data_IF_588224323149
#
_entry.id   IF_588224323149
#
_cell.length_a   1.000
_cell.length_b   1.000
_cell.length_c   1.000
_cell.angle_alpha   90.00
_cell.angle_beta   90.00
_cell.angle_gamma   90.00
#
_symmetry.space_group_name_H-M   'P 1'
#
loop_
_entity.id
_entity.type
_entity.pdbx_description
1 polymer ?
#
# COMPACT_ATOMS: atom_id res chain seq x y z
N UNK A 1 -0.64 19.79 -23.29
CA UNK A 1 -0.62 18.79 -23.39
C UNK A 1 -2.42 18.12 -22.98
N UNK A 2 -3.52 17.42 -23.28
CA UNK A 2 -4.40 17.48 -22.43
C UNK A 2 -4.47 16.09 -22.03
N UNK A 3 -3.92 15.60 -20.71
CA UNK A 3 -3.79 14.34 -19.95
C UNK A 3 -5.33 13.76 -20.13
N UNK A 4 -5.67 12.67 -20.04
CA UNK A 4 -6.84 12.07 -20.31
C UNK A 4 -7.16 10.89 -19.00
N UNK A 5 -5.69 10.35 -19.24
CA UNK A 5 -5.47 9.13 -18.36
C UNK A 5 -4.23 9.43 -17.30
N UNK A 6 -4.05 9.02 -16.56
CA UNK A 6 -3.05 8.55 -15.23
C UNK A 6 -3.32 6.89 -14.84
N UNK A 7 -2.08 6.67 -15.27
CA UNK A 7 -1.72 5.39 -14.53
C UNK A 7 -0.75 5.32 -13.35
N UNK A 8 -1.26 5.15 -12.37
CA UNK A 8 -0.38 5.34 -11.21
C UNK A 8 0.00 4.14 -10.67
N UNK A 9 1.40 3.56 -11.05
CA UNK A 9 1.55 2.11 -10.11
C UNK A 9 2.33 1.80 -9.32
N UNK A 10 2.17 1.25 -7.81
CA UNK A 10 2.65 1.43 -6.86
C UNK A 10 3.23 -0.61 -6.93
N UNK A 11 4.68 -0.72 -6.68
CA UNK A 11 5.73 -1.38 -6.11
C UNK A 11 5.62 -1.53 -5.10
N UNK A 12 4.49 -2.12 -4.10
CA UNK A 12 4.98 -2.55 -3.13
C UNK A 12 5.99 -2.51 -2.13
N UNK A 13 6.33 -1.74 -1.48
CA UNK A 13 7.88 -1.78 -0.40
C UNK A 13 9.28 -2.00 -1.95
N UNK A 14 9.19 -1.35 -2.97
CA UNK A 14 10.15 -1.13 -3.50
C UNK A 14 10.76 0.11 -3.28
N UNK A 15 11.40 -0.10 -2.48
CA UNK A 15 12.53 1.08 -1.51
C UNK A 15 13.90 1.83 -2.63
N UNK A 16 14.62 2.42 -2.71
CA UNK A 16 15.72 2.79 -3.41
C UNK A 16 16.96 3.40 -2.88
N UNK A 17 16.89 3.19 -1.17
CA UNK A 17 17.99 3.03 -0.68
C UNK A 17 17.73 4.06 0.86
N UNK A 18 18.19 3.51 2.34
CA UNK A 18 17.69 4.44 3.80
C UNK A 18 17.52 5.71 3.06
N UNK A 19 16.33 6.15 4.35
CA UNK A 19 15.88 7.70 4.37
C UNK A 19 17.12 8.20 5.55
N UNK A 20 17.38 9.97 5.61
CA UNK A 20 18.64 10.12 6.75
C UNK A 20 17.61 9.98 7.78
N UNK A 21 16.55 9.74 8.36
CA UNK A 21 16.13 9.26 9.30
C UNK A 21 15.96 7.87 9.86
N UNK A 22 16.44 6.51 8.86
CA UNK A 22 16.02 5.68 9.02
C UNK A 22 16.64 4.77 10.37
N UNK A 23 18.15 5.25 10.64
CA UNK A 23 18.08 5.08 12.30
C UNK A 23 16.88 4.98 13.49
N UNK A 24 16.09 6.47 13.21
CA UNK A 24 15.08 6.11 14.36
C UNK A 24 14.31 4.69 14.24
N UNK A 25 13.97 4.21 13.41
CA UNK A 25 13.54 3.07 12.94
C UNK A 25 13.86 2.34 13.11
N UNK A 26 15.02 1.33 12.97
CA UNK A 26 16.27 0.38 13.11
C UNK A 26 16.46 0.17 11.68
N UNK A 27 16.84 0.77 10.71
CA UNK A 27 16.57 0.73 9.26
C UNK A 27 17.97 1.19 8.32
N UNK A 28 19.13 1.50 9.36
CA UNK A 28 20.21 1.66 8.77
C UNK A 28 20.48 1.34 7.44
N UNK A 29 21.29 1.47 6.95
CA UNK A 29 21.87 0.83 5.30
C UNK A 29 20.93 0.26 5.15
N UNK A 30 19.60 -0.19 5.28
CA UNK A 30 18.29 -0.49 3.99
C UNK A 30 18.20 0.14 2.58
N UNK A 31 18.68 -0.81 1.86
CA UNK A 31 18.31 -0.63 0.15
C UNK A 31 17.87 -1.41 -0.72
N UNK A 32 16.49 -2.08 -0.55
CA UNK A 32 15.68 -2.39 -1.25
C UNK A 32 16.30 -2.91 -2.52
N UNK A 33 16.26 -1.86 -3.41
CA UNK A 33 17.12 -2.07 -5.01
C UNK A 33 17.99 -2.46 -5.04
N UNK A 34 18.93 -1.96 -3.89
CA UNK A 34 20.51 -2.26 -3.67
C UNK A 34 20.62 -4.13 -3.78
N UNK A 35 19.48 -4.12 -2.56
CA UNK A 35 19.36 -5.77 -1.93
C UNK A 35 18.98 -6.58 -3.74
N UNK A 36 17.99 -6.21 -4.06
CA UNK A 36 16.99 -7.26 -5.25
C UNK A 36 18.10 -7.15 -6.43
N UNK A 37 18.67 -6.58 -6.91
CA UNK A 37 19.69 -6.23 -7.67
C UNK A 37 21.03 -7.03 -8.05
N UNK A 38 21.46 -7.52 -6.83
CA UNK A 38 22.68 -8.58 -6.56
C UNK A 38 21.67 -9.88 -7.02
N UNK A 39 20.42 -10.74 -6.89
CA UNK A 39 20.72 -11.42 -7.64
C UNK A 39 20.64 -11.79 -9.21
N UNK A 40 21.16 -13.12 -9.81
CA UNK A 40 21.37 -13.51 -10.88
C UNK A 40 19.44 -13.50 -11.39
N UNK A 41 18.55 -13.39 -10.92
CA UNK A 41 17.16 -13.27 -11.64
C UNK A 41 17.07 -11.59 -12.37
N UNK A 42 17.78 -10.63 -11.70
CA UNK A 42 17.35 -9.12 -11.61
C UNK A 42 17.40 -8.85 -13.19
N UNK A 43 16.41 -8.68 -13.70
CA UNK A 43 16.78 -8.13 -15.50
C UNK A 43 15.30 -7.38 -15.52
N UNK A 44 15.63 -5.84 -15.24
CA UNK A 44 14.86 -4.91 -15.79
C UNK A 44 14.59 -3.65 -17.24
N UNK A 45 15.30 -4.12 -17.78
CA UNK A 45 15.62 -3.70 -19.47
C UNK A 45 14.61 -2.50 -19.49
N UNK A 46 12.61 -2.38 -19.20
CA UNK A 46 12.03 -1.05 -19.80
C UNK A 46 12.32 -0.33 -17.94
N UNK A 47 12.34 -0.94 -17.13
CA UNK A 47 12.58 0.06 -16.00
C UNK A 47 13.92 0.95 -15.94
N UNK A 48 15.46 0.42 -16.23
CA UNK A 48 16.60 0.18 -16.59
C UNK A 48 16.58 2.05 -17.87
N UNK A 49 15.47 1.33 -18.84
CA UNK A 49 15.31 2.56 -19.98
C UNK A 49 15.01 3.78 -19.96
N UNK A 50 13.57 3.39 -18.82
CA UNK A 50 12.93 4.92 -17.78
C UNK A 50 13.59 5.88 -17.18
N UNK A 51 15.16 5.35 -16.62
CA UNK A 51 15.92 6.08 -16.04
C UNK A 51 15.71 5.52 -14.81
N UNK A 52 15.68 4.04 -13.44
CA UNK A 52 15.55 3.29 -12.89
C UNK A 52 16.99 4.07 -12.16
N UNK A 53 18.04 3.58 -13.01
CA UNK A 53 18.79 3.71 -12.57
C UNK A 53 20.10 5.11 -12.41
N UNK A 54 19.32 5.54 -13.43
CA UNK A 54 19.86 7.25 -13.43
C UNK A 54 19.07 7.88 -12.01
N UNK A 55 18.30 7.39 -11.21
CA UNK A 55 17.68 8.11 -9.95
C UNK A 55 19.23 8.25 -8.62
N UNK A 56 19.21 9.80 -8.66
CA UNK A 56 20.15 9.90 -7.56
C UNK A 56 20.47 9.07 -6.30
N UNK A 57 21.54 8.73 -6.22
CA UNK A 57 22.20 7.96 -5.22
C UNK A 57 21.51 6.38 -4.92
N UNK A 58 20.92 6.07 -6.17
CA UNK A 58 20.81 4.20 -6.18
C UNK A 58 22.24 3.65 -6.16
N UNK A 59 22.28 2.51 -5.47
CA UNK A 59 23.45 1.79 -5.46
C UNK A 59 23.59 1.18 -6.69
N UNK A 60 22.55 0.88 -7.41
CA UNK A 60 22.39 -0.01 -8.62
C UNK A 60 23.68 0.62 -9.93
N UNK A 61 24.76 -0.34 -10.49
CA UNK A 61 25.31 0.62 -11.91
C UNK A 61 23.94 0.32 -12.62
N UNK A 62 24.35 0.77 -13.66
CA UNK A 62 23.54 0.71 -14.75
C UNK A 62 22.52 1.93 -15.68
N UNK A 63 23.27 3.20 -15.23
CA UNK A 63 22.43 4.36 -15.73
C UNK A 63 22.75 4.58 -17.50
N UNK A 64 21.69 4.87 -17.49
CA UNK A 64 21.55 4.98 -19.45
C UNK A 64 22.16 6.14 -19.91
N UNK A 65 22.22 6.12 -20.84
CA UNK A 65 22.71 7.63 -21.35
C UNK A 65 21.76 9.15 -21.88
N UNK A 66 20.76 8.07 -22.65
CA UNK A 66 19.49 8.56 -22.69
C UNK A 66 18.02 8.16 -22.09
N UNK A 67 17.54 8.28 -20.74
CA UNK A 67 16.18 8.04 -20.65
C UNK A 67 15.16 8.25 -20.99
N UNK A 68 14.46 7.13 -21.05
CA UNK A 68 13.06 7.53 -22.11
C UNK A 68 11.94 8.35 -20.86
N UNK A 69 11.88 7.83 -19.82
CA UNK A 69 10.97 8.97 -18.94
C UNK A 69 11.65 9.95 -18.31
N UNK A 70 11.36 10.81 -17.13
CA UNK A 70 11.64 11.84 -16.14
C UNK A 70 11.57 10.80 -14.78
N UNK A 71 13.09 10.95 -14.20
CA UNK A 71 13.10 9.73 -12.86
C UNK A 71 13.44 10.69 -11.52
N UNK A 72 13.06 10.44 -11.05
CA UNK A 72 13.32 11.21 -9.28
C UNK A 72 13.39 9.83 -7.95
N UNK A 73 13.33 10.53 -6.87
CA UNK A 73 13.40 9.70 -5.64
C UNK A 73 12.86 10.79 -4.42
N UNK A 74 11.42 10.24 -4.06
CA UNK A 74 11.13 11.47 -2.77
C UNK A 74 10.97 10.32 -1.36
N UNK A 75 11.53 11.52 -0.70
CA UNK A 75 11.06 11.21 0.66
C UNK A 75 10.16 11.37 1.54
N UNK A 76 10.26 10.33 2.46
CA UNK A 76 9.01 9.98 3.47
C UNK A 76 8.46 11.14 4.17
N UNK A 77 7.33 11.74 4.30
CA UNK A 77 7.49 13.00 5.37
C UNK A 77 6.84 12.29 6.41
N UNK A 78 5.93 11.59 6.21
CA UNK A 78 5.07 10.86 7.45
C UNK A 78 5.55 10.09 8.42
N UNK A 79 5.08 10.07 9.78
CA UNK A 79 6.00 9.39 10.68
C UNK A 79 6.02 7.65 10.32
N UNK A 80 5.35 7.10 9.75
CA UNK A 80 5.07 5.86 9.72
C UNK A 80 6.05 5.15 8.51
N UNK A 81 6.14 4.03 8.31
CA UNK A 81 6.92 3.17 7.16
C UNK A 81 5.72 2.02 6.79
N UNK A 82 4.44 2.30 6.63
CA UNK A 82 3.77 0.71 6.87
C UNK A 82 2.69 1.17 5.96
N UNK A 83 2.25 0.49 4.86
CA UNK A 83 1.14 0.47 2.92
C UNK A 83 0.51 1.66 3.51
N UNK A 84 -0.21 1.61 4.55
CA UNK A 84 -1.27 2.55 4.46
C UNK A 84 -0.90 4.00 4.66
N UNK A 85 0.27 4.41 5.35
CA UNK A 85 0.88 5.54 5.52
C UNK A 85 1.28 6.05 4.10
N UNK A 86 2.26 5.09 3.55
CA UNK A 86 2.47 5.25 2.34
C UNK A 86 1.65 6.16 1.07
N UNK A 87 0.43 5.12 1.28
CA UNK A 87 -0.16 5.14 -0.21
C UNK A 87 -1.14 6.19 0.55
N UNK A 88 -0.94 6.77 1.86
CA UNK A 88 -2.03 8.04 2.29
C UNK A 88 -0.95 9.26 1.79
N UNK A 89 0.20 9.14 2.03
CA UNK A 89 1.24 9.92 1.68
C UNK A 89 1.24 10.52 0.19
N UNK A 90 1.42 9.38 -1.01
CA UNK A 90 1.15 9.50 -1.94
C UNK A 90 -0.37 9.98 -2.69
N UNK A 91 -1.11 9.86 -1.29
CA UNK A 91 -2.61 10.87 -1.96
C UNK A 91 -2.23 12.15 -1.59
N UNK A 92 -1.59 12.74 -0.81
CA UNK A 92 -1.62 13.61 -0.57
C UNK A 92 -1.90 14.19 0.88
N UNK A 93 -1.62 13.05 1.84
CA UNK A 93 -2.25 13.02 3.59
C UNK A 93 -0.71 12.82 3.75
N UNK A 94 0.19 13.63 4.56
CA UNK A 94 1.17 13.99 5.84
C UNK A 94 0.67 13.02 6.45
N UNK A 95 0.68 12.30 7.49
CA UNK A 95 0.75 12.00 9.31
C UNK A 95 1.60 11.59 9.58
N UNK A 96 1.17 13.27 10.61
CA UNK A 96 2.48 13.55 12.06
C UNK A 96 2.82 12.91 13.10
N UNK A 97 1.83 11.27 13.24
CA UNK A 97 2.33 10.29 14.32
C UNK A 97 2.00 9.24 13.28
N UNK A 98 3.06 7.82 13.67
CA UNK A 98 2.68 6.71 13.03
C UNK A 98 1.25 5.83 13.87
N UNK A 99 0.63 5.09 12.76
CA UNK A 99 -0.79 4.83 13.62
C UNK A 99 -0.63 4.03 14.98
N UNK A 100 -1.29 3.96 16.18
CA UNK A 100 -1.01 3.32 17.32
C UNK A 100 -0.58 1.73 17.06
N UNK A 101 -0.40 0.89 17.80
CA UNK A 101 0.36 -0.23 18.20
C UNK A 101 0.06 -0.42 19.57
N UNK A 102 0.09 -1.53 19.86
CA UNK A 102 -0.73 -2.60 21.15
C UNK A 102 0.19 -3.22 21.22
N UNK A 103 1.34 -3.43 22.07
CA UNK A 103 2.18 -4.80 22.34
C UNK A 103 1.73 -5.15 23.41
N UNK A 104 1.05 -3.99 24.72
CA UNK A 104 0.49 -4.76 26.09
C UNK A 104 -1.02 -5.36 25.59
N UNK A 105 -2.00 -5.29 24.58
CA UNK A 105 -3.12 -5.10 24.25
C UNK A 105 -3.67 -3.64 24.24
N UNK A 106 -4.76 -4.01 24.07
CA UNK A 106 -5.86 -2.37 24.28
C UNK A 106 -5.75 -2.09 25.38
N UNK A 107 -5.98 -0.80 25.79
CA UNK A 107 -6.28 -0.13 27.49
C UNK A 107 -7.68 -1.00 28.07
N UNK A 108 -7.91 -1.35 29.22
CA UNK A 108 -8.94 -1.51 29.58
C UNK A 108 -10.58 -1.14 28.95
N UNK A 109 -10.30 0.58 29.24
CA UNK A 109 -11.02 1.05 28.89
C UNK A 109 -12.08 1.36 27.54
N UNK A 110 -11.21 0.75 26.84
CA UNK A 110 -11.58 -0.25 25.05
C UNK A 110 -12.14 -1.00 25.06
N UNK A 111 -11.40 -1.81 25.92
CA UNK A 111 -11.96 -3.33 26.01
C UNK A 111 -13.52 -2.86 26.28
N UNK A 112 -13.81 -2.66 27.70
CA UNK A 112 -15.43 -2.26 28.34
C UNK A 112 -16.21 -1.78 28.00
N UNK A 113 -15.81 -0.87 26.71
CA UNK A 113 -16.28 0.09 25.83
C UNK A 113 -16.91 -1.39 24.47
N UNK A 114 -16.10 -2.11 23.99
CA UNK A 114 -16.12 -2.79 23.04
C UNK A 114 -17.16 -4.03 23.38
N UNK A 115 -16.89 -4.40 24.78
CA UNK A 115 -17.88 -5.11 25.20
C UNK A 115 -19.46 -4.65 25.30
N UNK A 116 -19.55 -3.28 25.90
CA UNK A 116 -20.55 -2.68 26.03
C UNK A 116 -21.49 -2.60 25.17
N UNK A 117 -21.09 -2.21 23.85
CA UNK A 117 -21.36 -1.73 22.32
C UNK A 117 -21.76 -3.01 21.53
N UNK A 118 -20.95 -4.32 21.76
CA UNK A 118 -21.36 -5.39 21.29
C UNK A 118 -22.42 -6.65 22.08
N UNK A 119 -22.43 -6.12 23.37
CA UNK A 119 -22.77 -7.16 24.72
C UNK A 119 -22.06 -8.60 24.29
N UNK A 120 -20.96 -8.81 24.16
CA UNK A 120 -19.87 -10.08 24.45
C UNK A 120 -19.05 -9.68 25.06
N UNK A 121 -18.64 -10.05 25.94
CA UNK A 121 -16.97 -10.50 26.52
C UNK A 121 -16.37 -10.76 25.73
N UNK A 122 -15.32 -10.23 26.32
CA UNK A 122 -13.66 -10.57 25.28
C UNK A 122 -12.67 -11.36 25.89
N UNK A 123 -11.80 -12.69 25.24
CA UNK A 123 -11.13 -13.42 25.14
C UNK A 123 -9.67 -12.43 24.51
N UNK A 124 -8.82 -13.06 25.39
CA UNK A 124 -7.35 -12.84 24.88
C UNK A 124 -6.83 -11.11 25.54
N UNK A 125 -6.98 -10.21 24.36
CA UNK A 125 -7.12 -8.92 24.51
C UNK A 125 -4.99 -8.83 24.52
N UNK A 126 -4.47 -9.35 24.15
CA UNK A 126 -3.16 -9.34 23.63
C UNK A 126 -2.20 -9.71 22.02
N UNK A 127 -1.27 -9.40 22.02
CA UNK A 127 -0.18 -9.89 20.71
C UNK A 127 -0.55 -11.43 20.37
N UNK A 128 -1.16 -11.87 19.65
CA UNK A 128 -1.46 -13.46 19.37
C UNK A 128 -0.91 -13.97 17.79
N UNK A 129 -0.47 -14.73 17.72
CA UNK A 129 -0.55 -15.66 16.22
C UNK A 129 -1.83 -16.18 15.58
N UNK A 130 -2.83 -15.50 14.93
CA UNK A 130 -4.05 -16.18 14.48
C UNK A 130 -4.35 -17.49 14.17
N UNK A 131 -3.68 -18.28 14.04
CA UNK A 131 -3.81 -19.81 13.98
C UNK A 131 -3.96 -19.91 15.26
N UNK A 132 -2.87 -19.63 16.29
CA UNK A 132 -2.73 -20.61 17.53
C UNK A 132 -3.71 -19.72 18.66
N UNK A 133 -4.31 -18.53 18.38
CA UNK A 133 -5.23 -18.00 18.74
C UNK A 133 -6.56 -19.04 19.19
N UNK A 134 -7.05 -19.24 17.73
CA UNK A 134 -7.98 -20.05 17.66
C UNK A 134 -8.23 -21.37 18.41
N UNK A 135 -7.18 -22.05 18.07
CA UNK A 135 -6.61 -23.19 18.76
C UNK A 135 -7.22 -23.01 20.53
N UNK A 136 -6.20 -21.74 21.53
CA UNK A 136 -6.15 -21.62 22.46
C UNK A 136 -7.27 -21.17 23.57
N UNK A 137 -8.08 -20.46 22.07
CA UNK A 137 -9.43 -19.64 22.98
C UNK A 137 -10.72 -19.96 22.69
N UNK A 138 -10.65 -20.75 21.38
CA UNK A 138 -11.61 -21.02 20.37
C UNK A 138 -12.77 -22.25 21.25
N UNK A 139 -12.10 -22.79 21.57
CA UNK A 139 -12.96 -23.14 22.80
C UNK A 139 -14.06 -22.69 23.62
N UNK A 140 -13.62 -21.66 24.74
CA UNK A 140 -14.06 -20.85 25.59
C UNK A 140 -14.71 -20.12 24.89
N UNK A 141 -14.49 -19.69 23.40
CA UNK A 141 -15.50 -19.10 22.54
C UNK A 141 -16.53 -19.88 22.43
N UNK A 142 -16.76 -21.02 21.90
CA UNK A 142 -17.98 -21.82 21.49
C UNK A 142 -18.66 -22.16 23.23
N UNK A 143 -18.08 -21.64 24.23
CA UNK A 143 -18.60 -22.17 25.45
C UNK A 143 -19.35 -20.55 25.59
N UNK A 144 -18.67 -20.23 25.95
CA UNK A 144 -19.36 -18.73 26.42
C UNK A 144 -19.97 -17.36 25.44
N UNK A 145 -19.53 -17.44 23.91
CA UNK A 145 -20.12 -16.66 23.40
C UNK A 145 -19.00 -15.25 23.09
N UNK A 146 -18.11 -14.99 23.85
CA UNK A 146 -17.09 -13.85 24.28
C UNK A 146 -16.11 -14.06 23.12
N UNK A 147 -16.17 -12.71 22.23
CA UNK A 147 -15.56 -12.31 21.59
C UNK A 147 -13.64 -12.60 21.14
N UNK A 148 -12.84 -13.54 20.54
CA UNK A 148 -11.84 -13.46 20.48
C UNK A 148 -10.61 -12.29 19.80
N UNK A 149 -10.54 -10.93 20.61
CA UNK A 149 -10.07 -9.87 20.27
C UNK A 149 -8.67 -10.07 20.70
N UNK A 150 -7.50 -9.83 19.70
CA UNK A 150 -6.13 -10.07 19.74
C UNK A 150 -5.67 -8.79 18.60
N UNK A 151 -4.13 -8.55 19.23
CA UNK A 151 -3.28 -7.41 17.62
C UNK A 151 -1.92 -8.70 17.62
N UNK A 152 -1.41 -7.60 16.81
CA UNK A 152 -0.09 -8.34 16.36
C UNK A 152 1.16 -6.89 16.75
N UNK A 153 2.24 -7.13 15.77
CA UNK A 153 3.09 -5.78 15.84
C UNK A 153 2.62 -4.70 14.74
N UNK A 154 1.74 -4.96 14.07
CA UNK A 154 1.11 -3.90 13.03
C UNK A 154 -0.16 -3.47 13.97
N UNK A 155 -0.76 -2.09 13.40
CA UNK A 155 -1.66 -1.47 13.97
C UNK A 155 -2.80 -1.77 13.80
N UNK A 156 -3.63 -2.85 13.90
CA UNK A 156 -4.73 -3.94 14.27
C UNK A 156 -5.51 -4.48 15.23
N UNK A 157 -6.75 -4.23 14.95
CA UNK A 157 -7.37 -4.99 16.35
C UNK A 157 -8.60 -5.86 15.24
N UNK A 158 -7.98 -7.44 15.68
CA UNK A 158 -8.25 -8.27 15.36
C UNK A 158 -9.39 -9.10 16.08
N UNK A 159 -10.31 -9.67 15.17
CA UNK A 159 -11.65 -10.20 16.45
C UNK A 159 -11.74 -11.48 15.07
N UNK A 160 -11.58 -12.89 16.07
CA UNK A 160 -11.80 -14.53 16.06
C UNK A 160 -12.88 -14.37 16.42
N UNK A 161 -14.14 -15.26 15.44
CA UNK A 161 -15.10 -16.27 15.88
C UNK A 161 -15.59 -17.00 15.23
N UNK A 162 -16.11 -18.17 15.95
CA UNK A 162 -16.50 -19.21 15.34
C UNK A 162 -17.96 -18.86 14.91
N UNK A 163 -18.58 -19.36 13.06
CA UNK A 163 -19.33 -19.17 12.36
C UNK A 163 -20.49 -19.56 12.80
N UNK A 164 -20.41 -20.89 13.70
CA UNK A 164 -21.81 -21.29 14.41
C UNK A 164 -22.32 -20.58 15.78
N UNK A 165 -21.31 -19.46 16.64
CA UNK A 165 -22.00 -19.20 17.25
C UNK A 165 -21.78 -17.53 16.84
N UNK A 166 -21.04 -17.11 16.37
CA UNK A 166 -21.19 -15.34 15.70
C UNK A 166 -21.42 -15.91 14.12
N UNK A 167 -22.69 -15.81 13.35
CA UNK A 167 -22.80 -15.89 11.98
C UNK A 167 -21.95 -14.36 11.37
N UNK A 168 -21.07 -14.66 10.44
CA UNK A 168 -20.28 -13.80 9.00
C UNK A 168 -20.92 -12.47 9.44
N UNK A 169 -22.11 -12.36 9.38
CA UNK A 169 -22.62 -10.84 8.90
C UNK A 169 -22.93 -10.45 10.22
N UNK A 170 -22.92 -11.40 11.42
CA UNK A 170 -22.84 -10.68 12.89
C UNK A 170 -21.51 -9.86 12.79
N UNK A 171 -20.13 -10.72 12.52
CA UNK A 171 -19.17 -10.69 13.11
C UNK A 171 -18.86 -9.79 12.50
N UNK A 172 -19.49 -8.98 11.03
CA UNK A 172 -19.07 -7.60 10.37
C UNK A 172 -19.67 -6.38 10.98
N UNK A 173 -20.60 -6.65 11.43
CA UNK A 173 -21.50 -5.70 12.37
C UNK A 173 -20.64 -5.43 13.29
N UNK A 174 -20.24 -6.36 14.25
CA UNK A 174 -19.09 -6.11 15.44
C UNK A 174 -17.61 -5.82 14.81
N UNK A 175 -17.49 -5.80 13.35
CA UNK A 175 -15.95 -5.10 13.38
C UNK A 175 -16.39 -3.77 12.99
N UNK A 176 -17.80 -3.36 12.29
CA UNK A 176 -18.19 -1.88 12.00
C UNK A 176 -18.56 -1.22 13.29
N UNK A 177 -18.81 -1.71 14.38
CA UNK A 177 -18.29 -1.66 16.01
C UNK A 177 -17.56 -1.20 16.33
N UNK A 178 -16.62 -1.86 16.09
CA UNK A 178 -15.08 -1.38 16.50
C UNK A 178 -14.42 -0.31 15.71
N UNK A 179 -14.54 -0.57 14.37
CA UNK A 179 -14.17 0.71 13.84
C UNK A 179 -14.75 2.28 14.03
N UNK A 180 -15.81 1.75 14.77
CA UNK A 180 -16.37 3.18 14.85
C UNK A 180 -16.28 3.65 16.49
N UNK A 181 -15.34 3.04 16.89
CA UNK A 181 -15.47 3.21 18.68
C UNK A 181 -13.63 3.80 18.83
N UNK A 182 -12.95 2.93 17.69
CA UNK A 182 -11.70 3.12 17.98
C UNK A 182 -11.12 4.36 17.15
N UNK A 183 -11.32 5.16 17.56
CA UNK A 183 -10.52 7.01 17.08
C UNK A 183 -9.23 7.58 18.28
N UNK A 184 -8.80 8.21 17.48
CA UNK A 184 -8.10 9.15 17.95
C UNK A 184 -6.69 8.42 18.63
N UNK A 185 -6.42 8.43 19.57
CA UNK A 185 -5.01 7.53 20.18
C UNK A 185 -5.41 5.78 20.09
N UNK A 186 -6.56 5.30 19.99
CA UNK A 186 -7.39 4.34 19.64
C UNK A 186 -7.00 3.82 17.64
N UNK A 187 -7.05 4.87 17.08
CA UNK A 187 -7.24 5.01 15.94
C UNK A 187 -6.21 3.36 15.17
N UNK A 188 -6.46 2.83 15.11
CA UNK A 188 -5.64 1.29 14.57
C UNK A 188 -5.79 1.29 13.01
N UNK A 189 -4.97 1.32 12.16
CA UNK A 189 -5.42 1.48 10.78
C UNK A 189 -6.43 0.31 10.29
N UNK A 190 -6.51 -1.14 10.57
CA UNK A 190 -7.54 -2.02 10.69
C UNK A 190 -8.30 -2.71 11.66
N UNK A 191 -9.32 -2.85 11.44
CA UNK A 191 -10.52 -3.81 12.12
C UNK A 191 -10.62 -5.13 11.54
N UNK A 192 -10.18 -6.22 12.22
CA UNK A 192 -10.07 -7.25 10.82
C UNK A 192 -11.32 -8.76 11.24
N UNK A 193 -11.94 -8.57 10.50
CA UNK A 193 -12.90 -10.11 11.10
C UNK A 193 -12.37 -11.42 10.72
N UNK A 194 -11.98 -12.14 11.39
CA UNK A 194 -11.15 -13.13 11.21
C UNK A 194 -11.99 -14.39 11.94
N UNK A 195 -13.08 -15.07 10.48
CA UNK A 195 -14.20 -15.89 11.03
C UNK A 195 -13.05 -17.45 11.17
N UNK A 196 -13.61 -18.27 11.72
CA UNK A 196 -13.09 -20.21 11.92
C UNK A 196 -14.37 -20.59 11.64
N UNK A 197 -14.08 -22.18 11.70
CA UNK A 197 -14.74 -23.32 11.68
C UNK A 197 -14.44 -24.28 12.79
N UNK A 198 -14.15 -25.23 12.73
CA UNK A 198 -14.22 -26.87 12.91
C UNK A 198 -14.41 -27.27 14.32
N UNK A 199 -14.11 -28.45 14.93
CA UNK A 199 -14.10 -28.31 16.54
C UNK A 199 -12.33 -28.57 17.22
N UNK A 200 -12.62 -28.46 18.20
CA UNK A 200 -11.43 -28.51 19.03
C UNK A 200 -10.50 -29.81 18.91
N UNK A 201 -9.43 -30.30 18.50
CA UNK A 201 -8.57 -29.46 18.36
C UNK A 201 -8.34 -29.09 16.93
N UNK A 202 -9.39 -28.94 16.34
CA UNK A 202 -8.62 -28.75 14.99
C UNK A 202 -9.90 -27.50 14.26
N UNK A 203 -9.74 -26.38 14.79
CA UNK A 203 -10.18 -25.32 14.27
C UNK A 203 -9.51 -24.77 12.83
N UNK A 204 -10.31 -23.98 12.06
CA UNK A 204 -9.48 -23.68 11.11
C UNK A 204 -10.31 -22.14 10.28
N UNK A 205 -9.50 -21.26 9.66
CA UNK A 205 -9.70 -20.39 9.87
C UNK A 205 -10.92 -20.36 7.88
N UNK A 206 -11.60 -19.19 8.27
CA UNK A 206 -12.55 -19.52 6.37
C UNK A 206 -12.17 -18.25 5.76
N UNK A 207 -12.86 -18.45 4.58
CA UNK A 207 -12.65 -17.60 3.82
C UNK A 207 -13.16 -15.98 3.62
N UNK A 208 -13.98 -15.91 4.99
CA UNK A 208 -14.77 -14.86 5.22
C UNK A 208 -13.91 -13.86 6.22
N UNK A 209 -12.94 -13.96 5.54
CA UNK A 209 -11.91 -12.61 6.18
C UNK A 209 -11.84 -11.34 5.61
N UNK A 210 -12.08 -9.89 6.64
CA UNK A 210 -12.78 -8.99 5.90
C UNK A 210 -12.03 -7.95 6.95
N UNK A 211 -11.49 -6.97 5.69
CA UNK A 211 -10.79 -5.88 6.82
C UNK A 211 -11.18 -4.28 6.62
N UNK A 212 -11.33 -3.95 8.06
CA UNK A 212 -12.30 -2.95 7.84
C UNK A 212 -11.34 -1.45 8.08
N UNK A 213 -10.43 -1.23 7.14
CA UNK A 213 -9.69 0.34 7.39
C UNK A 213 -10.39 1.26 7.75
N UNK A 214 -9.27 2.29 8.53
CA UNK A 214 -9.53 3.69 9.03
C UNK A 214 -9.47 4.79 7.60
N UNK A 215 -10.75 5.18 7.94
CA UNK A 215 -10.70 5.92 6.39
C UNK A 215 -9.21 7.36 6.29
N UNK A 216 -8.98 7.64 5.58
CA UNK A 216 -8.24 8.71 5.11
C UNK A 216 -8.58 10.00 6.32
N UNK A 217 -7.61 10.61 6.96
CA UNK A 217 -8.01 11.47 7.92
C UNK A 217 -7.66 13.05 7.11
N UNK A 218 -7.81 13.34 5.83
CA UNK A 218 -8.32 14.40 5.41
C UNK A 218 -8.55 14.01 3.65
N UNK A 219 -8.94 15.31 3.36
CA UNK A 219 -9.02 15.52 1.89
C UNK A 219 -7.81 14.48 1.16
N UNK A 220 -8.15 13.49 0.07
CA UNK A 220 -7.11 13.03 -1.03
C UNK A 220 -7.17 13.62 -1.87
N UNK A 221 -6.24 12.96 -3.11
CA UNK A 221 -6.47 13.24 -4.68
C UNK A 221 -7.89 12.55 -5.37
N UNK A 222 -8.03 11.52 -4.74
CA UNK A 222 -8.80 10.65 -4.96
C UNK A 222 -10.14 11.27 -5.29
N UNK A 223 -10.50 11.76 -3.71
CA UNK A 223 -12.10 12.53 -3.24
C UNK A 223 -11.92 13.49 -4.37
N UNK A 224 -10.84 14.67 -4.71
CA UNK A 224 -10.77 15.40 -5.75
C UNK A 224 -10.49 15.84 -6.81
N UNK A 225 -10.15 14.11 -7.13
CA UNK A 225 -10.98 13.90 -8.28
C UNK A 225 -12.03 13.09 -9.11
N UNK A 226 -12.56 11.96 -7.52
CA UNK A 226 -14.07 12.38 -7.84
C UNK A 226 -15.24 13.27 -7.84
N UNK A 227 -14.75 14.41 -6.77
CA UNK A 227 -15.61 15.34 -6.76
C UNK A 227 -15.60 16.33 -8.09
N UNK A 228 -14.62 16.04 -8.93
CA UNK A 228 -14.16 17.13 -10.25
C UNK A 228 -15.14 16.03 -11.25
N UNK A 229 -15.25 15.05 -10.69
CA UNK A 229 -16.06 14.09 -11.87
C UNK A 229 -14.77 13.35 -13.28
N UNK A 230 -13.93 13.00 -12.34
CA UNK A 230 -12.88 12.16 -13.03
C UNK A 230 -13.16 10.71 -12.63
N UNK A 231 -12.92 9.94 -13.01
CA UNK A 231 -12.44 8.57 -12.84
C UNK A 231 -11.50 8.20 -12.44
N UNK A 232 -12.16 7.56 -11.01
CA UNK A 232 -10.49 6.70 -9.64
C UNK A 232 -11.01 5.60 -10.03
N UNK A 233 -9.99 4.77 -10.74
CA UNK A 233 -10.52 3.30 -10.81
C UNK A 233 -8.97 2.75 -10.41
N UNK A 234 -9.98 2.03 -8.98
CA UNK A 234 -8.46 1.14 -8.26
C UNK A 234 -8.76 -0.44 -8.43
N UNK A 235 -7.06 -0.64 -8.74
CA UNK A 235 -6.55 -1.98 -8.80
C UNK A 235 -6.10 -3.04 -7.81
N UNK A 236 -6.39 -3.74 -7.26
CA UNK A 236 -5.55 -4.44 -5.97
C UNK A 236 -6.22 -3.58 -4.80
N UNK A 237 -5.01 -3.30 -4.22
CA UNK A 237 -5.56 -3.21 -2.39
C UNK A 237 -5.78 -1.77 -2.09
N UNK A 238 -6.00 -0.76 -3.09
CA UNK A 238 -5.99 0.70 -3.40
C UNK A 238 -7.71 1.12 -2.69
N UNK A 239 -8.51 -0.27 -2.81
CA UNK A 239 -9.91 0.07 -2.48
C UNK A 239 -9.98 -0.06 -1.26
N UNK A 240 -9.22 -1.09 -0.39
CA UNK A 240 -9.31 -1.12 0.86
C UNK A 240 -8.01 -0.22 1.63
N UNK A 241 -7.39 0.06 1.30
CA UNK A 241 -6.26 1.26 1.81
C UNK A 241 -7.05 2.55 2.04
N UNK A 242 -8.02 2.85 0.96
CA UNK A 242 -8.70 3.96 1.14
C UNK A 242 -10.20 3.85 2.12
N UNK A 243 -10.75 3.03 2.28
CA UNK A 243 -11.97 2.23 2.50
C UNK A 243 -13.21 2.71 1.86
N UNK A 244 -12.64 2.17 0.80
CA UNK A 244 -13.47 2.79 -0.56
C UNK A 244 -13.85 4.20 -0.88
N UNK A 245 -13.17 5.05 -0.03
CA UNK A 245 -13.32 6.47 -0.28
C UNK A 245 -12.69 7.10 -1.07
N UNK A 246 -13.24 8.00 -1.98
CA UNK A 246 -12.74 8.66 -3.55
C UNK A 246 -12.48 7.57 -4.74
N UNK A 247 -13.07 6.76 -4.67
CA UNK A 247 -12.87 5.30 -5.61
C UNK A 247 -14.60 5.62 -6.06
N UNK A 248 -14.36 5.54 -7.66
CA UNK A 248 -15.36 5.59 -8.61
C UNK A 248 -15.67 4.45 -8.98
N UNK A 249 -14.63 3.04 -9.47
CA UNK A 249 -14.60 2.02 -9.55
C UNK A 249 -13.79 0.86 -9.44
N UNK A 250 -13.98 -0.15 -9.14
CA UNK A 250 -12.90 -1.24 -8.33
C UNK A 250 -12.78 -2.29 -8.72
N UNK A 251 -11.94 -2.91 -9.59
CA UNK A 251 -10.99 -3.94 -10.22
C UNK A 251 -11.08 -5.50 -9.22
N UNK A 252 -11.19 -5.15 -8.17
CA UNK A 252 -11.48 -6.38 -7.03
C UNK A 252 -9.73 -6.50 -6.68
N UNK A 253 -9.38 -7.49 -5.61
CA UNK A 253 -8.31 -7.71 -5.43
C UNK A 253 -7.26 -8.27 -6.27
N UNK A 254 -6.09 -8.25 -6.28
CA UNK A 254 -5.17 -9.13 -6.94
C UNK A 254 -5.35 -10.43 -6.30
N UNK A 255 -5.17 -11.47 -7.44
CA UNK A 255 -4.47 -12.69 -6.75
C UNK A 255 -3.06 -12.91 -6.84
N UNK A 256 -2.31 -11.80 -7.47
CA UNK A 256 -0.63 -12.04 -7.92
C UNK A 256 -0.40 -10.48 -8.03
N UNK A 257 1.14 -10.14 -8.61
CA UNK A 257 1.31 -8.94 -9.16
C UNK A 257 0.61 -9.20 -10.78
N UNK A 258 0.89 -10.00 -11.34
CA UNK A 258 0.51 -10.54 -12.82
C UNK A 258 -0.66 -10.42 -12.90
N UNK A 259 -1.78 -10.66 -12.12
CA UNK A 259 -3.53 -10.37 -12.27
C UNK A 259 -3.24 -8.94 -12.08
N UNK A 260 -2.66 -8.01 -11.19
CA UNK A 260 -2.84 -6.45 -11.23
C UNK A 260 -2.21 -6.20 -12.48
N UNK A 261 -1.25 -6.37 -12.96
CA UNK A 261 -1.03 -6.42 -14.68
C UNK A 261 -2.19 -6.33 -15.59
N UNK A 262 -2.40 -7.71 -15.95
CA UNK A 262 -3.23 -7.94 -16.57
C UNK A 262 -4.60 -7.11 -16.62
N UNK A 263 -5.36 -6.55 -15.42
CA UNK A 263 -6.44 -5.87 -15.31
C UNK A 263 -6.15 -4.67 -15.44
N UNK A 264 -4.65 -3.97 -15.32
CA UNK A 264 -4.19 -2.80 -16.07
C UNK A 264 -4.12 -2.42 -17.54
N UNK A 265 -3.28 -3.42 -17.95
CA UNK A 265 -3.25 -3.76 -19.53
C UNK A 265 -5.26 -3.85 -19.81
N UNK A 266 -6.13 -4.12 -19.51
CA UNK A 266 -7.26 -4.38 -20.46
C UNK A 266 -8.03 -2.46 -20.02
N UNK A 267 -7.79 -2.68 -19.01
CA UNK A 267 -7.94 -1.11 -18.44
C UNK A 267 -7.30 -0.42 -19.68
N UNK A 268 -5.97 0.17 -20.11
CA UNK A 268 -5.52 0.33 -21.28
C UNK A 268 -6.65 0.62 -22.44
N UNK A 269 -7.37 -0.57 -22.63
CA UNK A 269 -8.06 -0.77 -24.22
C UNK A 269 -9.54 0.31 -23.52
N UNK A 270 -10.00 0.09 -22.52
CA UNK A 270 -10.93 1.08 -21.85
C UNK A 270 -11.05 2.59 -22.46
N UNK A 271 -11.69 3.41 -21.89
CA UNK A 271 -12.30 4.74 -22.63
C UNK A 271 -12.28 5.49 -21.07
N UNK A 272 -11.89 5.97 -20.72
CA UNK A 272 -11.84 7.11 -19.35
C UNK A 272 -11.35 7.75 -19.06
N UNK A 273 -11.40 8.73 -18.16
CA UNK A 273 -11.20 10.02 -18.05
C UNK A 273 -10.52 10.52 -16.47
N UNK A 274 -9.52 10.12 -16.40
CA UNK A 274 -8.99 9.98 -14.37
C UNK A 274 -7.71 9.21 -14.46
N UNK A 275 -8.03 8.89 -13.43
CA UNK A 275 -6.98 8.22 -12.32
C UNK A 275 -7.05 6.66 -12.56
N UNK A 276 -5.99 5.82 -13.01
CA UNK A 276 -6.30 4.43 -12.83
C UNK A 276 -4.77 4.54 -11.40
N UNK A 277 -5.32 3.51 -10.61
CA UNK A 277 -4.33 3.75 -9.31
C UNK A 277 -4.65 1.87 -9.23
N UNK A 278 -3.28 1.74 -8.81
CA UNK A 278 -2.69 0.06 -9.03
C UNK A 278 -1.63 -0.14 -7.93
N UNK A 279 -2.24 -1.44 -6.73
CA UNK A 279 -0.97 -1.62 -5.97
C UNK A 279 -0.67 -3.07 -6.90
N UNK A 280 0.48 -3.16 -6.48
CA UNK A 280 1.29 -4.89 -6.68
C UNK A 280 1.85 -4.92 -5.27
N UNK A 281 1.17 -5.90 -4.56
CA UNK A 281 1.47 -6.02 -3.28
C UNK A 281 2.65 -7.66 -2.85
N UNK A 282 2.21 -8.12 -4.10
CA UNK A 282 3.62 -9.19 -3.83
C UNK A 282 4.82 -9.13 -3.67
N UNK A 283 5.19 -8.06 -3.78
CA UNK A 283 6.88 -7.70 -3.84
C UNK A 283 6.71 -7.19 -2.29
N UNK A 284 6.29 -7.27 -1.77
CA UNK A 284 6.39 -6.68 -0.06
C UNK A 284 5.84 -8.02 0.49
N UNK A 285 4.63 -8.88 0.36
CA UNK A 285 4.04 -10.01 1.18
C UNK A 285 4.40 -10.82 1.12
N UNK A 286 4.66 -11.67 -0.37
CA UNK A 286 5.35 -12.83 -0.25
C UNK A 286 7.17 -12.58 -0.77
N UNK A 287 7.76 -11.33 -0.43
CA UNK A 287 9.20 -11.85 -0.51
C UNK A 287 9.57 -10.43 0.14
N UNK A 288 9.05 -9.52 0.94
CA UNK A 288 9.60 -8.33 1.11
C UNK A 288 10.08 -8.88 2.85
N UNK A 289 8.59 -9.46 3.12
CA UNK A 289 8.60 -9.71 4.54
C UNK A 289 9.75 -11.11 4.69
N UNK A 290 9.41 -11.80 3.39
CA UNK A 290 9.89 -13.66 3.99
C UNK A 290 11.56 -13.24 3.48
N UNK A 291 12.15 -11.94 3.37
CA UNK A 291 13.47 -12.09 2.89
C UNK A 291 14.25 -12.42 1.56
N UNK A 292 13.20 -13.28 0.97
CA UNK A 292 13.34 -13.77 -0.45
C UNK A 292 13.68 -12.90 -1.63
N UNK A 293 15.12 -12.41 -1.71
CA UNK A 293 15.74 -11.79 -2.50
C UNK A 293 15.79 -12.12 -4.05
N UNK A 294 15.77 -13.50 -4.19
CA UNK A 294 15.18 -14.49 -5.25
C UNK A 294 13.78 -13.86 -5.94
N UNK A 295 13.76 -14.26 -5.01
CA UNK A 295 11.62 -14.54 -5.34
C UNK A 295 11.13 -13.06 -5.70
N UNK A 296 11.66 -12.25 -4.90
CA UNK A 296 11.72 -10.49 -5.06
C UNK A 296 12.10 -9.68 -6.05
N UNK A 297 13.25 -10.56 -6.81
CA UNK A 297 14.10 -10.31 -8.30
C UNK A 297 13.38 -10.54 -9.81
N UNK A 298 12.81 -11.98 -9.11
CA UNK A 298 11.88 -12.61 -10.05
C UNK A 298 10.44 -11.65 -10.35
N UNK A 299 9.95 -11.29 -9.28
CA UNK A 299 8.95 -10.89 -9.47
C UNK A 299 9.13 -9.36 -10.12
N UNK A 300 9.76 -8.72 -9.98
CA UNK A 300 10.43 -7.12 -10.69
C UNK A 300 10.77 -7.61 -12.34
N UNK A 301 11.36 -8.60 -12.55
CA UNK A 301 11.80 -9.28 -13.91
C UNK A 301 10.12 -9.34 -14.67
N UNK A 302 9.61 -10.25 -14.31
CA UNK A 302 8.25 -10.85 -14.39
C UNK A 302 7.44 -9.15 -14.86
N UNK A 303 7.49 -8.21 -13.70
CA UNK A 303 6.70 -7.13 -14.02
C UNK A 303 6.97 -6.20 -15.16
N UNK A 304 8.46 -5.97 -15.16
CA UNK A 304 8.94 -5.54 -16.14
C UNK A 304 8.68 -5.68 -17.79
N UNK A 305 8.79 -7.31 -17.85
CA UNK A 305 7.87 -7.91 -19.10
C UNK A 305 6.41 -7.29 -19.71
N UNK A 306 5.82 -7.16 -18.32
CA UNK A 306 4.50 -6.22 -18.19
C UNK A 306 4.81 -4.94 -18.60
N UNK A 307 5.64 -4.08 -17.81
CA UNK A 307 5.44 -3.19 -18.47
C UNK A 307 5.97 -2.58 -19.88
N UNK A 308 6.99 -3.65 -20.29
CA UNK A 308 6.97 -3.89 -21.66
C UNK A 308 6.03 -3.25 -22.61
N UNK A 309 4.75 -4.17 -22.30
CA UNK A 309 3.39 -5.09 -22.65
C UNK A 309 2.34 -3.39 -22.74
N UNK A 310 2.65 -2.76 -21.33
CA UNK A 310 2.22 -1.31 -21.36
C UNK A 310 2.89 -0.15 -22.04
N UNK A 311 4.26 0.06 -22.42
CA UNK A 311 4.75 0.94 -23.07
C UNK A 311 4.55 0.73 -24.19
N UNK A 312 3.89 0.13 -25.17
CA UNK A 312 3.64 -0.37 -26.28
C UNK A 312 2.17 0.11 -26.59
N UNK A 313 1.51 -0.09 -25.05
CA UNK A 313 0.04 0.42 -25.79
C UNK A 313 -0.48 1.48 -24.89
N UNK A 314 0.69 2.61 -24.80
CA UNK A 314 0.19 3.80 -24.49
C UNK A 314 -0.68 4.58 -25.31
N UNK A 315 -1.21 5.46 -25.00
CA UNK A 315 -2.44 6.43 -25.98
C UNK A 315 -1.34 7.90 -25.74
N UNK A 316 -1.26 8.37 -26.74
CA UNK A 316 -0.60 9.71 -26.66
C UNK A 316 -1.11 10.96 -25.69
N UNK A 317 -2.30 10.75 -24.95
CA UNK A 317 -3.07 11.06 -23.61
C UNK A 317 -2.72 10.10 -22.41
N UNK A 318 -1.81 9.38 -22.51
CA UNK A 318 -1.82 8.75 -21.27
C UNK A 318 -0.76 9.41 -20.39
N UNK A 319 -0.72 9.43 -19.32
CA UNK A 319 0.77 9.56 -18.41
C UNK A 319 1.09 8.11 -16.88
N UNK A 320 2.12 7.28 -17.25
CA UNK A 320 2.39 6.37 -16.39
C UNK A 320 3.36 6.59 -15.48
N UNK A 321 2.69 6.85 -14.24
CA UNK A 321 4.19 6.95 -13.16
C UNK A 321 4.47 5.90 -12.46
N UNK A 322 5.52 5.15 -12.35
CA UNK A 322 5.75 4.13 -11.55
C UNK A 322 6.36 4.45 -10.07
N UNK A 323 6.12 4.19 -8.78
CA UNK A 323 6.57 4.44 -7.51
C UNK A 323 6.22 3.27 -5.86
N UNK A 324 6.61 3.65 -5.48
CA UNK A 324 6.00 2.70 -4.24
C UNK A 324 5.83 3.34 -2.95
N UNK A 325 5.57 2.48 -1.68
CA UNK A 325 4.95 3.17 -0.55
C UNK A 325 5.54 3.24 0.14
N UNK A 326 6.96 2.33 0.25
CA UNK A 326 7.75 2.42 1.53
C UNK A 326 8.51 1.05 0.42
N UNK A 327 9.91 1.16 1.71
CA UNK A 327 10.78 0.08 1.34
C UNK A 327 10.76 -1.40 2.25
N UNK A 328 11.04 -2.51 2.19
CA UNK A 328 11.16 -3.78 2.89
C UNK A 328 12.50 -4.32 2.16
N UNK A 329 13.39 -4.34 2.76
CA UNK A 329 14.91 -4.68 2.04
C UNK A 329 14.78 -6.28 2.35
N UNK A 330 14.75 -7.54 1.78
CA UNK A 330 14.91 -8.68 1.87
C UNK A 330 16.27 -9.24 2.01
N UNK A 331 17.36 -8.01 2.34
CA UNK A 331 18.95 -8.44 2.87
C UNK A 331 19.21 -8.49 4.48
N UNK A 332 17.82 -7.60 4.88
CA UNK A 332 18.60 -7.51 5.99
C UNK A 332 18.47 -8.45 7.44
N UNK A 333 18.27 -8.56 8.64
CA UNK A 333 17.55 -9.16 9.41
C UNK A 333 16.37 -9.34 9.86
N UNK A 334 15.74 -7.96 9.34
CA UNK A 334 14.30 -7.57 9.70
C UNK A 334 13.38 -8.01 8.73
N UNK A 335 12.34 -8.29 9.53
CA UNK A 335 11.22 -8.88 8.65
C UNK A 335 10.09 -7.88 7.80
N UNK A 336 10.24 -6.25 8.67
CA UNK A 336 9.49 -6.00 9.07
C UNK A 336 9.98 -4.34 7.81
N UNK A 337 9.01 -3.78 7.17
CA UNK A 337 9.38 -2.43 6.57
C UNK A 337 10.39 -1.41 6.55
N UNK A 338 11.02 -1.22 5.76
CA UNK A 338 12.31 -0.72 5.89
C UNK A 338 11.84 1.12 5.46
N UNK A 339 12.87 1.87 6.19
CA UNK A 339 12.84 3.81 5.93
C UNK A 339 13.45 4.16 4.94
N UNK A 340 12.93 3.86 3.71
CA UNK A 340 13.81 4.48 2.63
C UNK A 340 13.20 5.32 1.99
N UNK A 341 13.58 5.75 0.98
CA UNK A 341 12.81 6.74 -0.44
C UNK A 341 12.25 5.89 -1.23
N UNK A 342 11.33 6.40 -2.21
CA UNK A 342 10.78 5.59 -3.03
C UNK A 342 11.13 6.39 -4.54
N UNK A 343 11.24 5.26 -5.33
CA UNK A 343 11.28 5.62 -7.09
C UNK A 343 10.20 6.75 -7.31
N UNK A 344 10.49 7.71 -8.64
CA UNK A 344 9.37 8.17 -8.61
C UNK A 344 9.86 8.20 -10.78
N UNK A 345 9.22 7.21 -11.50
CA UNK A 345 9.56 7.30 -12.98
C UNK A 345 8.23 7.66 -13.50
N UNK A 346 8.07 8.68 -14.57
CA UNK A 346 7.26 9.06 -15.42
C UNK A 346 7.21 9.31 -16.61
N UNK A 347 6.29 8.23 -17.06
CA UNK A 347 6.72 8.67 -19.19
C UNK A 347 5.33 9.10 -19.73
N UNK A 348 5.65 9.15 -21.10
CA UNK A 348 4.31 9.66 -21.70
C UNK A 348 4.42 10.29 -22.55
N UNK A 349 3.24 10.51 -23.68
CA UNK A 349 4.30 11.32 -25.07
C UNK A 349 4.38 13.21 -24.58
N UNK A 350 3.56 13.61 -23.79
CA UNK A 350 3.62 15.20 -22.93
C UNK A 350 5.30 14.81 -21.97
N UNK A 351 5.48 14.00 -21.77
CA UNK A 351 6.47 14.06 -20.84
C UNK A 351 7.93 13.91 -21.32
N UNK A 352 8.64 15.31 -20.86
CA UNK A 352 10.79 14.97 -21.21
C UNK A 352 11.00 13.79 -20.88
N UNK A 353 11.78 13.28 -21.57
CA UNK A 353 12.56 12.69 -21.81
C UNK A 353 13.55 12.58 -21.09
N UNK A 354 14.70 11.71 -19.96
CA UNK A 354 15.98 12.29 -20.06
C UNK A 354 15.85 13.42 -18.53
N UNK A 355 14.67 13.80 -18.30
CA UNK A 355 14.63 15.15 -16.95
C UNK A 355 14.53 14.18 -15.69
N UNK A 356 15.75 14.57 -15.04
CA UNK A 356 16.43 14.38 -13.25
C UNK A 356 15.15 15.20 -12.51
N UNK A 357 14.00 14.96 -11.96
CA UNK A 357 13.54 15.80 -10.78
C UNK A 357 14.24 15.81 -9.47
N UNK A 358 15.00 15.27 -9.35
CA UNK A 358 15.84 15.19 -8.07
C UNK A 358 15.61 13.95 -6.64
N UNK A 359 15.63 14.89 -5.61
CA UNK A 359 14.98 13.98 -4.74
C UNK A 359 13.54 15.02 -3.64
N UNK A 360 12.67 14.85 -3.88
CA UNK A 360 11.34 14.99 -3.40
C UNK A 360 11.20 14.87 -1.90
N UNK A 361 10.76 16.12 -1.16
CA UNK A 361 10.93 16.25 0.12
C UNK A 361 9.59 15.35 0.70
N UNK A 362 8.51 15.03 0.00
CA UNK A 362 7.46 14.46 0.35
C UNK A 362 6.91 13.19 -1.46
N UNK A 363 6.05 12.12 -0.39
CA UNK A 363 5.35 11.38 -1.49
C UNK A 363 4.23 12.14 -2.16
N UNK A 364 3.81 13.48 -1.55
CA UNK A 364 2.40 14.13 -1.43
C UNK A 364 2.97 15.11 -3.31
N UNK A 365 4.46 14.90 -3.07
CA UNK A 365 4.50 15.54 -4.70
C UNK A 365 3.73 14.74 -5.86
N UNK A 366 4.02 13.57 -5.47
CA UNK A 366 2.82 12.42 -6.58
C UNK A 366 1.49 13.33 -6.75
N UNK A 367 1.09 13.22 -5.85
CA UNK A 367 -0.52 13.63 -5.38
C UNK A 367 -0.86 15.02 -6.61
N UNK A 368 0.26 15.86 -5.90
CA UNK A 368 0.43 17.22 -6.38
C UNK A 368 0.44 17.09 -8.19
N UNK A 369 1.26 16.02 -8.77
CA UNK A 369 1.46 15.92 -9.71
C UNK A 369 0.35 15.63 -10.56
N UNK A 370 -0.40 14.23 -10.71
CA UNK A 370 -1.54 13.71 -10.56
C UNK A 370 -2.75 14.48 -10.83
N UNK A 371 -2.89 15.74 -9.93
CA UNK A 371 -4.22 16.77 -9.78
C UNK A 371 -3.49 17.60 -11.07
N UNK A 372 -2.50 18.03 -11.11
CA UNK A 372 -1.72 18.91 -12.06
C UNK A 372 -1.95 18.59 -13.49
N UNK A 373 -1.85 17.48 -13.57
CA UNK A 373 -2.55 16.53 -15.07
C UNK A 373 -3.67 16.92 -15.36
N UNK A 374 -4.83 16.88 -14.53
CA UNK A 374 -6.24 17.05 -14.52
C UNK A 374 -6.26 18.88 -14.63
N UNK A 375 -5.58 19.72 -14.39
CA UNK A 375 -5.83 21.08 -13.96
C UNK A 375 -6.31 21.69 -12.97
N UNK A 376 -6.46 20.41 -12.26
CA UNK A 376 -6.66 20.86 -10.73
C UNK A 376 -5.76 21.29 -9.41
N UNK A 377 -6.46 22.01 -8.44
CA UNK A 377 -4.86 22.84 -7.71
C UNK A 377 -4.54 21.48 -6.72
N UNK A 378 -3.98 21.74 -6.96
CA UNK A 378 -2.76 20.94 -5.55
C UNK A 378 -3.54 20.81 -3.97
N UNK A 379 -3.46 19.68 -3.18
CA UNK A 379 -3.38 19.78 -1.83
C UNK A 379 -2.62 20.45 -0.92
N UNK A 380 -3.12 20.57 0.12
CA UNK A 380 -1.87 21.29 1.06
C UNK A 380 -0.34 21.09 1.27
N UNK A 381 -0.08 19.60 1.26
CA UNK A 381 1.02 18.80 0.93
C UNK A 381 1.36 18.60 -0.74
N UNK A 382 2.34 18.50 -0.78
CA UNK A 382 3.25 18.46 -1.91
C UNK A 382 3.17 19.38 -3.03
N UNK A 383 4.37 19.39 -4.04
CA UNK A 383 4.25 20.51 -5.12
C UNK A 383 4.61 19.57 -6.38
N UNK A 384 3.59 19.88 -7.63
CA UNK A 384 3.70 19.15 -8.44
C UNK A 384 5.03 19.51 -9.61
N UNK A 385 5.89 18.61 -9.69
CA UNK A 385 6.82 18.51 -10.28
C UNK A 385 6.66 18.24 -12.32
N UNK A 386 5.07 18.53 -12.17
CA UNK A 386 4.56 18.37 -13.74
C UNK A 386 5.62 19.28 -14.68
N UNK A 387 5.53 20.57 -14.05
CA UNK A 387 5.87 21.59 -14.86
C UNK A 387 7.35 21.60 -15.28
N UNK A 388 8.26 20.71 -14.77
CA UNK A 388 9.70 20.34 -14.87
C UNK A 388 9.72 19.60 -16.40
N UNK A 389 9.29 18.37 -15.87
CA UNK A 389 8.66 16.93 -16.85
C UNK A 389 8.01 17.30 -18.03
N UNK A 390 7.24 18.33 -18.40
CA UNK A 390 6.25 18.52 -19.49
C UNK A 390 6.61 20.16 -20.12
N UNK A 391 5.65 20.50 -20.94
CA UNK A 391 5.64 21.89 -22.19
C UNK A 391 4.49 22.51 -21.70
N UNK A 392 3.62 22.29 -20.40
CA UNK A 392 2.98 22.91 -19.98
C UNK A 392 2.69 24.19 -19.42
#
# INVERSE_FOLDING_TARGET
MKTKRVFLIVLDSFGVGELPDAAKYGDCGSDTFGAVSRSEYFDVPNMRSLGLFNIDGVSPKGAVASPRGAFGRAAERSAGKDTTTGHWEIAGIVSEKPMPTFPDGFPQYAIDEFSRLTGRGVLCNKPYSGTQVILDYGRQHMETGDLIVYTSADSVFQIAAHEDIVPLEELYDICRTARGMLKDELAVGRVIARPFKGEYPNFYRTSGRHDFSLEPTGETMLDRLKASGFDVISVGKINDIFASRGVTDHRGINKNNADGMEKTLELQKEDFNGLCFVNLVDFDMLFGHRNDVDGYAKALTEFDGYLGRFLENMRIDDVLIITADHGCDPSTPSTDHSREYIPIIVCGDGIKAGVNIGTRATFADISSSVLDCFGLPALQSGESFLREVSDI
#
